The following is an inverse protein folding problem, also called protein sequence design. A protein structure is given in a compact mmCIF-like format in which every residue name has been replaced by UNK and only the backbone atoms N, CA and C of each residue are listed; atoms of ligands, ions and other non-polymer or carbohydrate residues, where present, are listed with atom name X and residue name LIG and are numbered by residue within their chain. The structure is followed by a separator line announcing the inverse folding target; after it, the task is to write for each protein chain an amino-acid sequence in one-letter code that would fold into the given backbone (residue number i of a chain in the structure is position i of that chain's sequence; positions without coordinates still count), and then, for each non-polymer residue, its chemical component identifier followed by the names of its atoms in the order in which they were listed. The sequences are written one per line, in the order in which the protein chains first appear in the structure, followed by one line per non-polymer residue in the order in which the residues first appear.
data_IF_862874638034
#
_entry.id   IF_862874638034
#
_cell.length_a   1.000
_cell.length_b   1.000
_cell.length_c   1.000
_cell.angle_alpha   90.00
_cell.angle_beta   90.00
_cell.angle_gamma   90.00
#
_symmetry.space_group_name_H-M   'P 1'
#
loop_
_entity.id
_entity.type
_entity.pdbx_description
1 polymer ?
#
# COMPACT_ATOMS: atom_id res chain seq x y z
N UNK A 1 3.66 -3.61 23.02
CA UNK A 1 3.74 -3.40 21.68
C UNK A 1 3.45 -3.88 20.67
N UNK A 2 4.05 -4.88 19.99
CA UNK A 2 3.40 -6.12 19.10
C UNK A 2 2.37 -6.60 19.06
N UNK A 3 2.20 -6.80 20.13
CA UNK A 3 0.57 -7.24 20.20
C UNK A 3 -0.40 -6.55 19.79
N UNK A 4 -0.34 -4.61 19.95
CA UNK A 4 -1.29 -4.17 19.28
C UNK A 4 -0.99 -3.77 17.46
N UNK A 5 0.02 -4.48 17.31
CA UNK A 5 0.46 -4.58 15.71
C UNK A 5 -0.74 -5.88 15.36
N UNK A 6 -0.18 -6.74 16.22
CA UNK A 6 -0.60 -8.51 15.42
C UNK A 6 -2.34 -8.09 15.41
N UNK A 7 -2.89 -7.44 16.89
CA UNK A 7 -4.48 -7.29 16.79
C UNK A 7 -5.05 -6.00 16.14
N UNK A 8 -4.66 -5.61 15.41
CA UNK A 8 -4.43 -4.51 14.29
C UNK A 8 -4.94 -5.08 12.89
N UNK A 9 -3.56 -6.13 12.69
CA UNK A 9 -4.29 -6.79 11.12
C UNK A 9 -5.14 -8.12 11.91
N UNK A 10 -4.88 -8.70 12.76
CA UNK A 10 -5.92 -9.23 12.94
C UNK A 10 -7.42 -9.33 12.87
N UNK A 11 -7.76 -7.76 13.51
CA UNK A 11 -9.14 -7.24 13.61
C UNK A 11 -9.63 -6.54 12.60
N UNK A 12 -8.60 -6.95 11.00
CA UNK A 12 -9.37 -6.64 9.63
C UNK A 12 -9.48 -7.74 8.88
N UNK A 13 -10.87 -8.09 8.45
CA UNK A 13 -11.30 -9.19 7.49
C UNK A 13 -10.16 -9.26 6.12
N UNK A 14 -9.81 -8.50 6.09
CA UNK A 14 -9.34 -8.07 4.64
C UNK A 14 -7.38 -8.63 4.53
N UNK A 15 -7.34 -8.86 5.44
CA UNK A 15 -5.77 -9.81 6.08
C UNK A 15 -6.08 -10.75 6.34
N UNK A 16 -4.77 -12.14 5.99
CA UNK A 16 -4.91 -13.42 6.09
C UNK A 16 -3.69 -13.36 6.75
N UNK A 17 -3.20 -14.05 8.30
CA UNK A 17 -2.20 -14.35 8.34
C UNK A 17 -1.66 -15.99 7.59
N UNK A 18 -0.60 -15.84 7.18
CA UNK A 18 0.59 -16.86 7.33
C UNK A 18 1.20 -17.42 8.02
N UNK A 19 0.15 -18.76 8.42
CA UNK A 19 0.71 -19.91 9.07
C UNK A 19 1.72 -21.07 8.91
N UNK A 20 1.64 -21.32 7.94
CA UNK A 20 2.80 -22.50 7.22
C UNK A 20 3.54 -21.96 6.57
N UNK A 21 4.40 -20.54 6.50
CA UNK A 21 5.92 -20.39 6.92
C UNK A 21 6.62 -20.56 7.57
N UNK A 22 7.62 -21.74 8.08
CA UNK A 22 8.70 -21.64 8.76
C UNK A 22 9.51 -20.34 8.75
N UNK A 23 9.81 -19.55 9.41
CA UNK A 23 10.21 -18.27 9.65
C UNK A 23 11.49 -18.11 10.77
N UNK A 24 12.40 -17.64 10.57
CA UNK A 24 13.59 -18.05 11.67
C UNK A 24 13.47 -16.71 12.38
N UNK A 25 13.94 -15.42 11.71
CA UNK A 25 13.23 -14.03 12.61
C UNK A 25 12.18 -13.09 12.11
N UNK A 26 11.40 -13.59 11.09
CA UNK A 26 10.46 -13.04 10.94
C UNK A 26 9.13 -13.60 12.04
N UNK A 27 8.41 -12.93 12.44
CA UNK A 27 7.48 -13.72 13.81
C UNK A 27 6.28 -13.92 12.82
N UNK A 28 5.73 -12.74 12.20
CA UNK A 28 4.45 -12.55 11.53
C UNK A 28 4.54 -12.49 10.33
N UNK A 29 3.60 -13.31 9.44
CA UNK A 29 3.23 -12.14 7.97
C UNK A 29 1.63 -12.23 7.69
N UNK A 30 1.50 -11.36 7.39
CA UNK A 30 -0.31 -11.05 6.63
C UNK A 30 -0.08 -10.64 5.29
N UNK A 31 -0.90 -11.23 4.44
CA UNK A 31 -0.95 -10.71 2.83
C UNK A 31 -2.46 -10.54 2.87
N UNK A 32 -2.61 -9.24 1.93
CA UNK A 32 -4.14 -9.15 1.22
C UNK A 32 -3.59 -9.39 -0.37
N UNK A 33 -5.06 -9.32 -1.01
CA UNK A 33 -5.16 -9.46 -2.14
C UNK A 33 -3.78 -8.61 -3.18
N UNK A 34 -3.71 -6.98 -2.29
CA UNK A 34 -2.76 -5.98 -2.65
C UNK A 34 -1.73 -5.65 -1.95
N UNK A 35 -1.24 -6.21 -0.76
CA UNK A 35 -0.16 -6.06 -0.28
C UNK A 35 0.40 -7.49 0.66
N UNK A 36 1.55 -7.18 0.99
CA UNK A 36 1.97 -8.14 2.17
C UNK A 36 2.73 -7.81 3.47
N UNK A 37 2.79 -7.98 4.60
CA UNK A 37 3.12 -7.28 5.50
C UNK A 37 4.14 -8.33 6.39
N UNK A 38 5.34 -8.61 6.62
CA UNK A 38 6.09 -9.11 7.02
C UNK A 38 6.68 -8.01 9.08
N UNK A 39 6.47 -8.85 9.87
CA UNK A 39 6.32 -8.29 11.07
C UNK A 39 7.24 -9.13 11.99
N UNK A 40 8.31 -8.28 12.67
CA UNK A 40 9.38 -8.99 13.34
C UNK A 40 9.49 -8.03 14.87
N UNK A 41 10.12 -8.73 15.79
CA UNK A 41 9.97 -8.04 16.92
C UNK A 41 11.93 -8.15 17.59
N UNK A 42 12.21 -7.03 17.86
CA UNK A 42 13.42 -6.17 18.15
C UNK A 42 13.47 -6.01 19.93
N UNK A 43 14.60 -6.33 20.85
CA UNK A 43 14.35 -6.14 22.21
C UNK A 43 15.17 -4.93 22.03
N UNK A 44 16.06 -4.29 21.37
CA UNK A 44 16.35 -3.10 21.67
C UNK A 44 17.02 -2.34 20.47
N UNK A 45 17.65 -1.44 20.10
CA UNK A 45 18.08 -0.85 18.96
C UNK A 45 19.05 -1.83 18.99
N UNK A 46 19.91 -1.87 19.37
CA UNK A 46 21.23 -2.80 19.38
C UNK A 46 21.45 -3.59 18.46
N UNK A 47 20.16 -4.53 18.78
CA UNK A 47 19.60 -5.72 18.37
C UNK A 47 19.00 -5.35 17.20
N UNK A 48 18.14 -4.28 16.76
CA UNK A 48 17.47 -3.61 15.48
C UNK A 48 18.86 -3.45 14.46
N UNK A 49 19.70 -2.84 14.84
CA UNK A 49 20.83 -2.60 14.01
C UNK A 49 21.77 -3.60 13.50
N UNK A 50 22.02 -4.53 13.86
CA UNK A 50 22.83 -5.81 13.73
C UNK A 50 21.94 -6.65 12.58
N UNK A 51 20.62 -6.88 12.96
CA UNK A 51 19.33 -8.35 12.47
C UNK A 51 18.65 -7.35 11.49
N UNK A 52 18.42 -6.43 11.49
CA UNK A 52 17.30 -5.87 10.42
C UNK A 52 17.89 -6.17 9.14
N UNK A 53 18.70 -6.20 8.39
CA UNK A 53 19.27 -6.52 6.87
C UNK A 53 18.67 -8.11 6.60
N UNK A 54 19.57 -9.03 7.94
CA UNK A 54 18.95 -10.46 7.78
C UNK A 54 17.42 -10.66 7.55
N UNK A 55 16.43 -10.06 8.25
CA UNK A 55 15.37 -10.31 8.22
C UNK A 55 14.80 -9.21 7.40
N UNK A 56 15.29 -8.23 6.40
CA UNK A 56 14.53 -8.27 5.06
C UNK A 56 14.89 -9.10 3.78
N UNK A 57 16.30 -9.88 4.15
CA UNK A 57 16.80 -10.85 3.17
C UNK A 57 16.09 -11.66 3.17
N UNK A 58 16.11 -12.41 4.68
CA UNK A 58 14.28 -13.90 5.04
C UNK A 58 13.74 -12.69 4.06
N UNK A 59 13.11 -12.21 4.54
CA UNK A 59 11.49 -11.72 4.13
C UNK A 59 11.33 -11.67 2.28
N UNK A 60 12.27 -10.70 1.44
CA UNK A 60 12.62 -11.38 0.44
C UNK A 60 12.81 -12.64 -0.14
N UNK A 61 13.64 -13.18 0.22
CA UNK A 61 13.92 -14.38 -0.44
C UNK A 61 12.67 -15.97 -0.18
N UNK A 62 11.97 -15.48 1.05
CA UNK A 62 11.21 -16.60 1.51
C UNK A 62 9.61 -16.29 1.02
N UNK A 63 9.16 -14.88 0.95
CA UNK A 63 8.19 -14.18 0.55
C UNK A 63 8.17 -14.42 -1.17
N UNK A 64 8.95 -13.71 -2.04
CA UNK A 64 9.49 -14.00 -3.49
C UNK A 64 9.58 -15.09 -3.80
N UNK A 65 9.63 -16.03 -3.01
CA UNK A 65 10.04 -17.74 -3.83
C UNK A 65 8.92 -18.24 -3.86
N UNK A 66 7.84 -17.83 -2.61
CA UNK A 66 6.59 -18.12 -2.66
C UNK A 66 5.70 -17.59 -3.58
N UNK A 67 5.87 -16.13 -4.20
CA UNK A 67 5.25 -15.59 -5.33
C UNK A 67 5.51 -16.24 -6.54
N UNK A 68 4.50 -17.31 -6.77
CA UNK A 68 4.56 -17.57 -8.26
C UNK A 68 3.38 -16.97 -9.42
N UNK A 69 3.67 -16.77 -10.58
CA UNK A 69 2.45 -16.60 -11.31
C UNK A 69 2.09 -15.06 -11.28
N UNK A 70 0.62 -15.17 -11.07
CA UNK A 70 -0.81 -14.33 -10.64
C UNK A 70 -0.06 -13.30 -9.70
N UNK A 71 0.54 -13.23 -8.82
CA UNK A 71 0.93 -12.58 -7.33
C UNK A 71 2.78 -11.81 -7.98
N UNK A 72 2.91 -11.46 -8.96
CA UNK A 72 3.96 -10.89 -9.28
C UNK A 72 4.35 -9.57 -9.18
N UNK A 73 2.87 -8.76 -9.92
CA UNK A 73 2.57 -7.62 -9.06
C UNK A 73 2.60 -6.83 -7.87
N UNK A 74 2.60 -8.46 -6.69
CA UNK A 74 2.53 -7.86 -5.34
C UNK A 74 4.07 -7.49 -5.00
N UNK A 75 4.86 -8.67 -5.84
CA UNK A 75 6.48 -8.56 -5.31
C UNK A 75 6.87 -6.96 -4.57
N UNK A 76 6.43 -5.41 -5.47
CA UNK A 76 6.26 -4.28 -4.98
C UNK A 76 5.78 -3.69 -4.19
N UNK A 77 4.75 -4.57 -3.95
CA UNK A 77 4.04 -3.76 -2.28
C UNK A 77 3.83 -5.03 -1.36
N UNK A 78 4.90 -4.92 -0.89
CA UNK A 78 5.62 -5.62 0.23
C UNK A 78 6.14 -4.89 1.48
N UNK A 79 6.14 -4.54 2.82
CA UNK A 79 6.32 -4.05 3.79
C UNK A 79 6.66 -5.02 4.95
N UNK A 80 7.66 -3.90 5.31
CA UNK A 80 8.41 -4.88 6.81
C UNK A 80 8.51 -4.00 7.47
N UNK A 81 7.48 -4.40 8.68
CA UNK A 81 7.09 -3.63 10.14
C UNK A 81 8.92 -4.12 11.19
N UNK A 82 9.75 -3.30 10.94
CA UNK A 82 10.12 -3.52 12.26
C UNK A 82 9.61 -3.26 14.02
N UNK A 83 9.26 -3.76 14.98
CA UNK A 83 8.99 -3.35 16.27
C UNK A 83 9.70 -3.03 17.12
N UNK A 84 10.20 -2.33 17.70
CA UNK A 84 11.63 -2.54 19.17
C UNK A 84 10.34 -2.03 19.93
N UNK A 85 10.90 -3.10 21.38
CA UNK A 85 10.17 -3.05 22.48
C UNK A 85 10.57 -1.71 23.33
N UNK A 86 11.65 -1.20 23.25
CA UNK A 86 12.27 -0.26 23.51
C UNK A 86 12.40 1.18 23.07
N UNK A 87 12.70 2.18 23.96
CA UNK A 87 12.72 3.39 23.16
C UNK A 87 14.21 3.25 22.36
N UNK A 88 14.33 4.08 21.06
CA UNK A 88 14.97 4.06 20.25
C UNK A 88 15.84 5.89 20.38
N UNK A 89 17.09 5.87 20.58
CA UNK A 89 17.26 7.24 20.98
C UNK A 89 17.97 7.57 19.33
N UNK A 90 18.74 6.75 18.57
CA UNK A 90 19.03 7.16 17.17
C UNK A 90 18.00 6.86 16.12
N UNK A 91 17.60 8.43 15.91
CA UNK A 91 16.42 8.63 14.71
C UNK A 91 17.10 8.34 13.55
N UNK A 92 18.40 9.03 13.23
CA UNK A 92 19.26 8.93 12.12
C UNK A 92 19.25 7.06 11.51
N UNK A 93 19.44 6.38 12.45
CA UNK A 93 19.54 4.53 12.21
C UNK A 93 17.87 4.50 11.75
N UNK A 94 16.78 5.11 12.07
CA UNK A 94 15.36 4.91 11.76
C UNK A 94 15.12 5.66 10.58
N UNK A 95 15.78 6.52 10.17
CA UNK A 95 15.58 7.47 8.66
C UNK A 95 16.25 6.39 7.93
N UNK A 96 17.42 5.92 8.24
CA UNK A 96 18.22 5.01 7.28
C UNK A 96 17.80 3.72 6.97
N UNK A 97 17.46 3.13 7.84
CA UNK A 97 16.63 1.82 7.50
C UNK A 97 15.22 2.36 6.79
N UNK A 98 14.09 2.98 6.83
CA UNK A 98 13.40 3.57 6.45
C UNK A 98 13.37 3.99 4.95
N UNK A 99 14.75 4.69 5.04
CA UNK A 99 14.70 5.18 3.83
C UNK A 99 15.60 4.17 2.74
N UNK A 100 15.95 2.85 3.07
CA UNK A 100 16.39 1.63 2.57
C UNK A 100 15.32 0.97 1.45
N UNK A 101 15.41 1.60 0.37
CA UNK A 101 14.21 1.05 -0.50
C UNK A 101 14.43 -0.74 -1.35
N UNK A 102 15.72 -1.25 -0.61
CA UNK A 102 15.97 -2.11 -0.98
C UNK A 102 14.88 -3.49 -1.00
N UNK A 103 14.56 -4.43 -1.81
CA UNK A 103 13.33 -5.41 -1.85
C UNK A 103 11.98 -4.52 -1.85
N UNK A 104 11.71 -3.44 -1.02
CA UNK A 104 10.77 -3.14 -0.39
C UNK A 104 10.39 -1.86 0.54
N UNK A 105 9.65 -1.46 1.57
CA UNK A 105 9.65 -0.41 1.87
C UNK A 105 9.43 -1.12 3.55
N UNK A 106 10.95 -0.19 4.42
CA UNK A 106 10.40 -0.87 5.99
C UNK A 106 10.30 0.43 6.77
N UNK A 107 9.46 -0.38 8.19
CA UNK A 107 9.03 0.91 8.92
C UNK A 107 9.24 0.69 10.35
N UNK A 108 9.99 1.59 10.95
CA UNK A 108 10.63 1.31 12.65
C UNK A 108 9.28 2.00 13.45
N UNK A 109 8.92 0.76 14.23
CA UNK A 109 7.92 1.28 15.26
C UNK A 109 9.13 1.01 16.38
N UNK A 110 9.08 2.17 17.13
CA UNK A 110 9.39 2.30 18.93
C UNK A 110 8.27 2.73 19.66
N UNK A 111 8.30 2.59 20.71
CA UNK A 111 7.36 3.47 22.11
C UNK A 111 7.45 4.82 22.01
N UNK A 112 8.51 5.10 21.95
CA UNK A 112 8.72 6.63 21.63
C UNK A 112 8.95 7.55 20.33
N UNK A 113 8.70 6.62 19.08
CA UNK A 113 8.47 7.15 17.62
C UNK A 113 7.30 7.71 17.61
N UNK A 114 5.83 7.78 18.11
CA UNK A 114 4.59 8.44 17.92
C UNK A 114 3.89 7.47 17.70
N UNK A 115 2.39 7.73 17.69
CA UNK A 115 1.18 6.86 17.12
C UNK A 115 1.47 5.66 15.84
N UNK A 116 1.18 4.46 16.06
CA UNK A 116 0.93 3.56 15.48
C UNK A 116 0.33 3.82 14.27
N UNK A 117 -0.70 4.85 14.36
CA UNK A 117 -1.79 4.94 13.18
C UNK A 117 -0.77 5.78 11.71
N UNK A 118 0.15 6.53 12.47
CA UNK A 118 0.84 7.57 11.34
C UNK A 118 1.67 7.31 10.83
N UNK A 119 2.33 5.92 11.16
CA UNK A 119 3.62 5.64 10.24
C UNK A 119 3.37 4.25 9.47
N UNK A 120 2.39 3.57 9.60
CA UNK A 120 1.91 2.27 9.28
C UNK A 120 1.29 2.86 7.64
N UNK A 121 1.53 2.82 6.59
CA UNK A 121 0.75 3.07 5.39
C UNK A 121 -0.42 2.57 4.70
N UNK A 122 -1.09 1.75 6.50
CA UNK A 122 -2.29 1.35 6.27
C UNK A 122 -3.81 2.60 5.94
N UNK A 123 -3.42 3.94 5.81
CA UNK A 123 -4.05 5.14 5.46
C UNK A 123 -4.33 5.03 3.97
N UNK A 124 -3.38 4.38 3.19
CA UNK A 124 -3.63 4.42 1.80
C UNK A 124 -4.77 3.48 1.26
N UNK A 125 -5.47 2.59 1.91
CA UNK A 125 -6.48 1.90 0.98
C UNK A 125 -7.75 1.67 2.03
N UNK A 126 -8.69 2.34 1.70
CA UNK A 126 -10.27 2.10 1.59
C UNK A 126 -11.05 2.41 2.58
N UNK A 127 -11.17 3.71 3.10
CA UNK A 127 -12.03 4.50 3.89
C UNK A 127 -12.73 5.24 3.10
N UNK A 128 -12.01 6.21 2.29
CA UNK A 128 -12.54 7.02 1.47
C UNK A 128 -12.47 6.70 -0.03
N UNK A 129 -13.08 5.48 -0.55
CA UNK A 129 -13.47 4.92 -1.99
C UNK A 129 -13.86 6.59 -2.73
N UNK A 130 -14.12 7.41 -1.89
CA UNK A 130 -14.80 8.77 -2.44
C UNK A 130 -14.20 9.62 -2.95
N UNK A 131 -12.74 9.66 -2.25
CA UNK A 131 -11.91 10.70 -2.17
C UNK A 131 -10.09 10.08 -2.59
N UNK A 132 -9.79 9.54 -3.50
CA UNK A 132 -8.45 9.56 -4.10
C UNK A 132 -8.13 11.17 -4.92
N UNK A 133 -7.74 12.07 -3.89
CA UNK A 133 -7.00 13.29 -3.82
C UNK A 133 -5.91 13.28 -4.64
N UNK A 134 -5.08 11.97 -4.94
CA UNK A 134 -3.78 12.09 -6.01
C UNK A 134 -4.42 11.91 -7.35
N UNK A 135 -5.29 10.59 -8.12
CA UNK A 135 -5.88 10.55 -9.05
C UNK A 135 -7.69 11.65 -8.44
N UNK A 136 -7.56 12.43 -8.54
CA UNK A 136 -9.15 13.31 -8.89
C UNK A 136 -9.22 13.49 -9.87
N UNK A 137 -10.45 12.97 -10.83
CA UNK A 137 -11.04 12.91 -12.05
C UNK A 137 -10.75 14.37 -12.91
N UNK A 138 -10.65 15.81 -11.65
CA UNK A 138 -10.63 16.57 -12.23
C UNK A 138 -8.75 16.76 -12.51
N UNK A 139 -8.07 16.71 -11.98
CA UNK A 139 -6.58 16.41 -12.26
C UNK A 139 -6.37 15.20 -13.56
N UNK A 140 -6.74 14.44 -13.21
CA UNK A 140 -6.92 13.59 -14.70
C UNK A 140 -7.36 13.89 -16.34
N UNK A 141 -8.28 15.10 -15.95
CA UNK A 141 -9.22 15.45 -16.99
C UNK A 141 -7.78 16.66 -17.82
N UNK A 142 -7.72 16.94 -16.87
CA UNK A 142 -6.51 18.40 -16.89
C UNK A 142 -5.16 18.05 -17.82
N UNK A 143 -4.84 16.64 -17.16
CA UNK A 143 -3.70 16.05 -17.80
C UNK A 143 -3.93 15.55 -19.31
N UNK A 144 -5.62 14.97 -19.23
CA UNK A 144 -5.91 14.40 -20.76
C UNK A 144 -6.27 15.33 -21.91
N UNK A 145 -6.38 16.60 -21.30
CA UNK A 145 -6.65 17.70 -21.92
C UNK A 145 -5.57 18.12 -22.72
N UNK A 146 -3.91 18.22 -22.22
CA UNK A 146 -3.32 18.50 -22.32
C UNK A 146 -1.81 17.68 -23.22
N UNK A 147 -2.80 16.43 -23.37
CA UNK A 147 -2.19 15.09 -24.09
C UNK A 147 -3.14 14.39 -25.82
N UNK A 148 -4.61 15.32 -25.42
CA UNK A 148 -5.22 14.97 -26.70
C UNK A 148 -5.32 15.75 -28.05
N UNK A 149 -5.25 15.88 -28.68
CA UNK A 149 -5.20 15.98 -30.10
C UNK A 149 -6.55 17.33 -30.44
N UNK A 150 -6.24 17.99 -30.75
CA UNK A 150 -7.60 19.41 -30.88
C UNK A 150 -8.91 18.66 -31.69
N UNK A 151 -8.58 17.79 -32.85
CA UNK A 151 -9.18 17.10 -33.48
C UNK A 151 -9.90 15.72 -32.25
N UNK A 152 -9.67 15.56 -31.80
CA UNK A 152 -10.13 14.67 -30.83
C UNK A 152 -11.20 15.39 -29.62
N UNK A 153 -9.99 16.35 -28.87
CA UNK A 153 -10.78 17.01 -28.43
C UNK A 153 -12.17 17.60 -28.56
N UNK A 154 -12.35 17.88 -29.97
CA UNK A 154 -13.82 18.40 -30.35
C UNK A 154 -14.86 17.52 -30.59
N UNK A 155 -14.55 16.63 -29.94
CA UNK A 155 -15.19 15.33 -29.93
C UNK A 155 -16.12 15.03 -28.59
N UNK A 156 -14.75 15.59 -27.88
CA UNK A 156 -15.29 15.39 -26.57
C UNK A 156 -16.23 16.71 -25.62
N UNK A 157 -16.97 16.23 -25.09
CA UNK A 157 -17.57 17.77 -24.78
C UNK A 157 -17.29 17.41 -22.88
N UNK A 158 -16.38 18.07 -23.01
CA UNK A 158 -14.94 18.26 -21.48
C UNK A 158 -16.03 19.28 -20.59
N UNK A 159 -16.92 19.74 -21.02
CA UNK A 159 -18.10 20.33 -19.54
C UNK A 159 -18.64 19.52 -19.23
N UNK A 160 -19.22 18.84 -19.89
CA UNK A 160 -20.11 17.49 -19.43
C UNK A 160 -19.34 17.62 -17.94
N UNK A 161 -17.87 16.57 -18.17
CA UNK A 161 -16.85 15.63 -17.40
C UNK A 161 -16.65 16.86 -16.18
N UNK A 162 -16.62 18.05 -16.08
CA UNK A 162 -16.22 18.98 -14.95
C UNK A 162 -17.54 19.41 -14.30
N UNK A 163 -18.85 18.97 -14.87
CA UNK A 163 -20.01 19.08 -13.77
C UNK A 163 -20.66 17.40 -13.26
N UNK A 164 -20.75 16.77 -13.83
CA UNK A 164 -21.05 15.40 -13.40
C UNK A 164 -20.07 14.10 -13.29
N UNK A 165 -20.11 13.25 -12.47
CA UNK A 165 -19.39 12.29 -12.39
C UNK A 165 -19.05 11.50 -13.85
N UNK A 166 -17.91 11.21 -13.70
CA UNK A 166 -17.53 10.47 -14.84
C UNK A 166 -18.58 9.48 -15.20
N UNK A 167 -18.85 8.36 -14.24
CA UNK A 167 -19.75 7.07 -14.19
C UNK A 167 -21.26 7.79 -15.16
N UNK A 168 -21.79 9.21 -14.51
CA UNK A 168 -22.75 9.46 -15.73
C UNK A 168 -22.72 9.90 -16.25
N UNK A 169 -21.73 10.55 -17.21
CA UNK A 169 -21.29 10.94 -18.56
C UNK A 169 -20.90 10.08 -19.18
N UNK A 170 -20.24 9.00 -18.91
CA UNK A 170 -20.11 7.62 -19.64
C UNK A 170 -21.61 6.90 -19.79
N UNK A 171 -22.13 7.14 -18.84
CA UNK A 171 -23.52 6.51 -19.05
C UNK A 171 -24.53 7.55 -20.20
N UNK A 172 -24.54 8.53 -20.11
CA UNK A 172 -25.02 9.09 -21.16
C UNK A 172 -24.47 9.01 -22.53
N UNK A 173 -23.14 9.25 -22.71
CA UNK A 173 -22.81 9.26 -23.92
C UNK A 173 -22.46 7.95 -24.33
N UNK A 174 -22.01 6.89 -23.83
CA UNK A 174 -21.71 6.02 -24.24
C UNK A 174 -22.63 4.31 -23.78
N UNK A 175 -23.85 4.52 -23.26
CA UNK A 175 -24.94 3.65 -22.74
C UNK A 175 -26.07 3.96 -23.00
N UNK A 176 -26.84 4.74 -22.54
CA UNK A 176 -28.04 5.67 -22.74
C UNK A 176 -28.55 5.87 -24.57
N UNK A 177 -27.57 5.72 -25.52
CA UNK A 177 -27.89 5.47 -27.03
C UNK A 177 -28.05 4.44 -27.12
N UNK A 178 -27.57 3.41 -26.49
CA UNK A 178 -27.82 1.49 -26.89
C UNK A 178 -29.24 1.59 -26.11
N UNK A 179 -29.80 1.90 -25.65
CA UNK A 179 -30.61 1.38 -24.25
C UNK A 179 -31.58 2.34 -25.13
N UNK A 180 -31.70 3.11 -25.82
CA UNK A 180 -32.48 3.75 -26.68
C UNK A 180 -32.63 2.96 -28.08
N UNK A 181 -32.04 2.32 -28.27
CA UNK A 181 -32.27 0.83 -29.40
C UNK A 181 -32.61 -0.43 -29.38
N UNK A 182 -33.31 -0.92 -28.53
CA UNK A 182 -34.85 -1.56 -28.36
C UNK A 182 -35.77 -1.17 -28.86
N UNK A 183 -35.72 -1.08 -30.11
CA UNK A 183 -37.01 -1.01 -31.36
C UNK A 183 -36.56 -1.53 -32.63
#
# INVERSE_FOLDING_TARGET
MVDQVVKYFRKKEKFIEFQNIELDLLKFIFGSPQQIFGITVFEDESSLQRDWEKVSEEFAVRIQSQLVASLYDLKWDMYLILVVQKNIEDIELCKHIENNRMFFKKIVLAENLGDLKRKLPIELELENLDQLEVFSDSQFLKELKKVVPSEVASKFDFSLYERLSITEVNNMIFLEPYKSKEV
#
